data_IF_901398764318
#
_entry.id   IF_901398764318
#
_cell.length_a   1.000
_cell.length_b   1.000
_cell.length_c   1.000
_cell.angle_alpha   90.00
_cell.angle_beta   90.00
_cell.angle_gamma   90.00
#
_symmetry.space_group_name_H-M   'P 1'
#
loop_
_entity.id
_entity.type
_entity.pdbx_description
1 polymer ?
#
# COMPACT_ATOMS: atom_id res chain seq x y z
N UNK A 1 9.85 -7.67 1.28
CA UNK A 1 9.06 -8.83 0.23
C UNK A 1 7.45 -8.07 0.27
N UNK A 2 6.69 -7.45 -0.71
CA UNK A 2 5.18 -7.23 -0.74
C UNK A 2 4.37 -8.34 -1.09
N UNK A 3 3.17 -8.52 -0.44
CA UNK A 3 2.33 -9.08 -1.17
C UNK A 3 1.63 -8.94 -1.47
N UNK A 4 1.20 -8.86 -2.92
CA UNK A 4 0.26 -8.44 -3.95
C UNK A 4 -0.79 -9.14 -3.79
N UNK A 5 -2.51 -8.86 -4.09
CA UNK A 5 -3.21 -9.28 -4.13
C UNK A 5 -3.52 -9.01 -4.92
N UNK A 6 -4.30 -10.13 -6.20
CA UNK A 6 -4.62 -9.94 -7.51
C UNK A 6 -6.09 -10.11 -7.63
N UNK A 7 -7.27 -9.65 -7.80
CA UNK A 7 -8.88 -9.91 -8.09
C UNK A 7 -8.95 -9.80 -9.60
N UNK A 8 -9.79 -11.10 -9.95
CA UNK A 8 -10.28 -11.52 -11.10
C UNK A 8 -11.60 -10.82 -11.35
N UNK A 9 -12.14 -9.43 -12.54
CA UNK A 9 -13.21 -9.30 -12.33
C UNK A 9 -13.70 -8.87 -13.58
N UNK A 10 -14.96 -9.11 -13.83
CA UNK A 10 -15.59 -8.67 -15.07
C UNK A 10 -15.43 -7.39 -15.59
N UNK A 11 -15.11 -6.92 -16.73
CA UNK A 11 -14.94 -5.82 -17.25
C UNK A 11 -16.31 -5.04 -17.73
N UNK A 12 -17.07 -4.87 -16.17
CA UNK A 12 -18.38 -3.73 -16.63
C UNK A 12 -18.20 -2.92 -15.27
N UNK A 13 -19.79 -2.19 -15.57
CA UNK A 13 -19.83 -0.68 -14.96
C UNK A 13 -19.99 -1.73 -13.45
N UNK A 14 -19.43 -1.36 -11.85
CA UNK A 14 -19.54 -1.60 -10.71
C UNK A 14 -18.90 -2.69 -9.98
N UNK A 15 -17.81 -3.14 -10.84
CA UNK A 15 -17.32 -4.27 -10.52
C UNK A 15 -16.26 -4.14 -9.70
N UNK A 16 -15.65 -2.93 -9.70
CA UNK A 16 -14.35 -2.57 -9.30
C UNK A 16 -14.78 -2.13 -7.77
N UNK A 17 -16.47 -1.55 -7.88
CA UNK A 17 -16.98 -1.04 -6.55
C UNK A 17 -17.41 -2.14 -5.64
N UNK A 18 -17.42 -3.32 -6.52
CA UNK A 18 -17.67 -4.75 -5.40
C UNK A 18 -16.82 -5.41 -5.19
N UNK A 19 -15.73 -5.16 -5.79
CA UNK A 19 -14.41 -5.74 -4.61
C UNK A 19 -14.25 -4.54 -3.38
N UNK A 20 -14.29 -3.58 -3.91
CA UNK A 20 -13.75 -2.29 -2.88
C UNK A 20 -15.00 -2.22 -1.43
N UNK A 21 -16.58 -2.61 -1.80
CA UNK A 21 -17.12 -2.93 -0.89
C UNK A 21 -17.18 -4.19 0.12
N UNK A 22 -16.40 -5.09 -0.42
CA UNK A 22 -16.13 -6.42 0.34
C UNK A 22 -14.58 -6.04 1.23
N UNK A 23 -13.80 -5.35 1.04
CA UNK A 23 -12.75 -4.69 1.48
C UNK A 23 -13.07 -3.79 2.52
N UNK A 24 -13.88 -2.98 2.52
CA UNK A 24 -14.99 -2.17 3.17
C UNK A 24 -15.14 -2.77 4.35
N UNK A 25 -16.28 -3.73 3.87
CA UNK A 25 -16.97 -4.35 4.99
C UNK A 25 -15.86 -5.20 6.18
N UNK A 26 -14.36 -5.72 5.64
CA UNK A 26 -13.66 -6.67 5.99
C UNK A 26 -12.72 -5.34 6.85
N UNK A 27 -12.99 -4.08 6.95
CA UNK A 27 -12.38 -3.14 7.50
C UNK A 27 -10.89 -3.48 7.33
N UNK A 28 -10.56 -3.62 5.66
CA UNK A 28 -9.00 -3.98 5.41
C UNK A 28 -8.89 -2.68 4.48
N UNK A 29 -7.81 -1.93 4.90
CA UNK A 29 -6.91 -0.93 4.10
C UNK A 29 -6.08 -1.36 2.35
N UNK A 30 -6.75 -0.61 1.63
CA UNK A 30 -6.27 -0.72 0.12
C UNK A 30 -5.29 0.53 0.11
N UNK A 31 -3.50 -0.24 0.46
CA UNK A 31 -2.20 0.94 -0.12
C UNK A 31 -2.20 1.12 -1.19
N UNK A 32 -2.39 0.52 -1.99
CA UNK A 32 -2.29 0.26 -3.77
C UNK A 32 -3.05 0.05 -4.68
N UNK A 33 -3.18 0.30 -5.76
CA UNK A 33 -3.86 -0.07 -6.58
C UNK A 33 -3.72 0.07 -7.94
N UNK A 34 -3.78 -1.08 -8.96
CA UNK A 34 -3.66 -1.12 -10.12
C UNK A 34 -4.47 -1.62 -11.06
N UNK A 35 -4.91 -1.38 -12.13
CA UNK A 35 -5.72 -2.48 -13.13
C UNK A 35 -5.43 -2.58 -14.57
N UNK A 36 -5.30 -3.92 -14.93
CA UNK A 36 -5.28 -3.83 -16.13
C UNK A 36 -6.30 -4.78 -16.78
N UNK A 37 -7.01 -4.33 -18.13
CA UNK A 37 -8.00 -4.96 -18.37
C UNK A 37 -7.83 -4.94 -20.13
N UNK A 38 -8.64 -6.55 -20.45
CA UNK A 38 -9.11 -6.83 -21.58
C UNK A 38 -10.65 -6.61 -21.66
N UNK A 39 -11.01 -7.13 -22.80
CA UNK A 39 -12.22 -6.69 -23.37
C UNK A 39 -13.76 -7.28 -22.71
N UNK A 40 -12.91 -8.78 -22.14
CA UNK A 40 -13.82 -9.04 -21.16
C UNK A 40 -13.43 -9.60 -19.73
N UNK A 41 -12.66 -9.28 -18.93
CA UNK A 41 -12.02 -9.24 -17.75
C UNK A 41 -11.60 -8.27 -17.67
N UNK A 42 -10.83 -8.23 -16.63
CA UNK A 42 -10.15 -7.19 -15.71
C UNK A 42 -9.41 -7.66 -14.75
N UNK A 43 -8.06 -7.60 -14.32
CA UNK A 43 -7.37 -7.50 -13.22
C UNK A 43 -6.56 -6.73 -12.57
N UNK A 44 -7.15 -6.41 -10.74
CA UNK A 44 -6.92 -5.64 -9.80
C UNK A 44 -6.31 -6.00 -8.98
N UNK A 45 -5.01 -5.02 -8.68
CA UNK A 45 -3.65 -5.74 -8.12
C UNK A 45 -3.93 -4.81 -7.01
N UNK A 46 -4.29 -5.15 -6.08
CA UNK A 46 -4.14 -4.25 -4.82
C UNK A 46 -3.10 -4.85 -3.59
N UNK A 47 -2.25 -3.65 -2.90
CA UNK A 47 -1.37 -3.72 -2.05
C UNK A 47 -2.85 -3.63 -0.58
N UNK A 48 -2.25 -4.36 -0.11
CA UNK A 48 -3.47 -4.20 0.98
C UNK A 48 -2.97 -4.39 2.50
N UNK A 49 -3.18 -4.14 3.47
CA UNK A 49 -2.54 -4.19 5.17
C UNK A 49 -3.08 -5.13 5.60
N UNK A 50 -4.20 -6.19 5.38
CA UNK A 50 -4.33 -8.01 5.55
C UNK A 50 -4.35 -8.43 4.15
N UNK A 51 -3.50 -8.61 3.87
CA UNK A 51 -3.89 -9.49 2.40
C UNK A 51 -4.31 -10.93 2.17
N UNK A 52 -4.27 -12.03 3.48
CA UNK A 52 -4.94 -13.14 3.57
C UNK A 52 -6.16 -12.88 3.67
N UNK A 53 -6.97 -12.13 4.80
CA UNK A 53 -7.76 -11.79 4.96
C UNK A 53 -8.56 -11.22 3.82
N UNK A 54 -7.83 -10.43 2.99
CA UNK A 54 -8.78 -9.72 2.09
C UNK A 54 -9.30 -11.03 0.83
N UNK A 55 -8.11 -12.04 0.88
CA UNK A 55 -8.40 -12.86 0.13
C UNK A 55 -9.29 -13.61 0.68
N UNK A 56 -9.35 -14.54 1.78
CA UNK A 56 -10.57 -14.83 2.13
C UNK A 56 -11.62 -14.10 1.71
N UNK A 57 -12.21 -13.35 2.61
CA UNK A 57 -13.05 -12.13 2.21
C UNK A 57 -13.51 -12.12 0.84
N UNK A 58 -13.09 -12.63 0.01
CA UNK A 58 -13.51 -11.82 -1.53
C UNK A 58 -13.53 -13.28 -2.16
N UNK A 59 -13.11 -14.42 -1.74
CA UNK A 59 -12.84 -15.39 -1.82
C UNK A 59 -14.48 -16.34 -1.60
N UNK A 60 -14.88 -15.83 -0.41
CA UNK A 60 -16.04 -16.05 0.22
C UNK A 60 -17.25 -15.63 -0.53
N UNK A 61 -17.12 -14.20 -1.32
CA UNK A 61 -18.26 -13.47 -1.88
C UNK A 61 -17.94 -13.63 -3.46
N UNK A 62 -16.95 -15.24 -3.83
CA UNK A 62 -17.17 -15.29 -5.31
C UNK A 62 -16.30 -15.03 -6.04
N UNK A 63 -14.98 -14.08 -5.81
CA UNK A 63 -13.81 -13.75 -6.37
C UNK A 63 -13.25 -14.76 -6.78
N UNK A 64 -12.45 -14.45 -7.80
CA UNK A 64 -10.93 -15.66 -8.35
C UNK A 64 -10.19 -14.45 -7.63
N UNK A 65 -9.15 -14.94 -6.60
CA UNK A 65 -8.35 -13.99 -6.03
C UNK A 65 -6.88 -15.01 -6.30
N UNK A 66 -5.63 -13.95 -6.02
CA UNK A 66 -4.31 -14.81 -5.82
C UNK A 66 -3.54 -13.72 -5.65
N UNK A 67 -2.49 -14.34 -4.26
CA UNK A 67 -1.27 -13.62 -3.87
C UNK A 67 -0.09 -14.01 -4.72
N UNK A 68 0.36 -12.47 -4.68
CA UNK A 68 2.17 -12.97 -5.60
C UNK A 68 2.70 -12.30 -4.96
N UNK A 69 4.02 -12.72 -4.64
CA UNK A 69 5.11 -11.57 -3.81
C UNK A 69 5.51 -10.79 -5.68
N UNK A 70 5.86 -9.41 -5.07
CA UNK A 70 6.42 -8.46 -6.04
C UNK A 70 7.50 -7.48 -4.82
N UNK A 71 7.79 -7.17 -5.42
CA UNK A 71 9.42 -6.36 -5.69
C UNK A 71 9.01 -4.55 -5.08
N UNK A 72 9.17 -4.40 -3.96
CA UNK A 72 8.91 -2.89 -3.95
C UNK A 72 10.12 -2.34 -3.73
N UNK A 73 10.92 -0.88 -4.59
CA UNK A 73 11.43 -0.73 -4.41
C UNK A 73 11.14 1.44 -4.17
N UNK A 74 11.87 2.15 -3.22
CA UNK A 74 11.72 3.34 -2.97
C UNK A 74 12.36 4.01 -3.69
N UNK A 75 12.04 5.21 -5.15
CA UNK A 75 12.98 5.93 -5.58
C UNK A 75 12.51 7.02 -5.20
N UNK A 76 13.87 7.57 -5.50
CA UNK A 76 13.87 9.11 -5.55
C UNK A 76 13.01 10.05 -6.70
N UNK A 77 11.77 11.20 -6.20
CA UNK A 77 11.56 11.55 -7.12
C UNK A 77 12.32 12.80 -7.96
N UNK A 78 12.88 12.10 -8.73
CA UNK A 78 14.42 12.96 -9.68
C UNK A 78 13.73 11.70 -11.23
N UNK A 79 14.09 13.66 -12.04
CA UNK A 79 14.62 12.59 -13.42
C UNK A 79 15.30 11.85 -13.69
N UNK A 80 14.88 10.69 -14.44
CA UNK A 80 15.91 9.27 -14.59
C UNK A 80 15.46 8.52 -13.85
N UNK A 81 15.45 8.27 -12.25
CA UNK A 81 15.51 7.32 -11.64
C UNK A 81 14.87 5.88 -11.94
N UNK A 82 13.47 6.05 -12.60
CA UNK A 82 12.95 4.64 -12.83
C UNK A 82 13.79 4.19 -14.13
N UNK A 83 14.11 4.79 -14.83
CA UNK A 83 14.96 4.35 -16.51
C UNK A 83 16.31 3.69 -15.57
N UNK A 84 17.32 4.40 -14.25
CA UNK A 84 18.30 3.77 -14.15
C UNK A 84 18.06 2.65 -13.26
N UNK A 85 16.85 2.53 -12.56
CA UNK A 85 16.61 1.18 -12.21
C UNK A 85 15.86 -0.05 -13.23
N UNK A 86 15.48 0.13 -14.03
CA UNK A 86 15.22 -0.68 -15.35
C UNK A 86 16.62 -1.07 -16.26
N UNK A 87 17.68 -0.25 -16.19
CA UNK A 87 18.64 -0.26 -16.48
C UNK A 87 19.57 -1.89 -15.59
N UNK A 88 19.15 -1.44 -14.45
CA UNK A 88 20.16 -2.26 -13.39
C UNK A 88 19.12 -3.76 -13.50
N UNK A 89 18.32 -3.58 -13.32
CA UNK A 89 17.52 -4.98 -14.12
C UNK A 89 17.95 -5.74 -15.34
N UNK A 90 17.75 -4.76 -16.34
CA UNK A 90 18.21 -5.01 -17.90
C UNK A 90 19.49 -5.73 -17.69
N UNK A 91 20.70 -5.14 -17.08
CA UNK A 91 22.07 -5.39 -16.98
C UNK A 91 21.78 -6.90 -16.16
N UNK A 92 20.97 -6.87 -14.95
CA UNK A 92 20.94 -8.51 -14.38
C UNK A 92 20.42 -9.11 -15.33
N UNK A 93 19.67 -8.99 -16.26
CA UNK A 93 19.24 -9.77 -17.49
C UNK A 93 17.51 -10.40 -16.59
N UNK A 94 17.02 -9.51 -16.12
CA UNK A 94 15.92 -9.86 -15.19
C UNK A 94 14.78 -8.80 -15.62
N UNK A 95 13.67 -9.85 -16.34
CA UNK A 95 12.87 -9.35 -16.96
C UNK A 95 11.64 -8.89 -16.38
N UNK A 96 10.80 -7.64 -16.26
CA UNK A 96 9.67 -6.72 -15.81
C UNK A 96 8.36 -7.22 -16.58
N UNK A 97 7.62 -8.40 -16.10
CA UNK A 97 6.00 -8.65 -16.66
C UNK A 97 5.24 -7.54 -15.97
N UNK A 98 5.34 -6.54 -14.82
CA UNK A 98 4.15 -5.81 -15.12
C UNK A 98 5.02 -4.73 -13.96
N UNK A 99 4.65 -3.48 -13.98
CA UNK A 99 5.18 -2.11 -12.90
C UNK A 99 4.11 -1.17 -12.57
N UNK A 100 3.93 -0.71 -11.41
CA UNK A 100 3.13 0.59 -11.11
C UNK A 100 3.82 1.02 -9.84
N UNK A 101 3.20 2.96 -9.54
CA UNK A 101 3.86 3.25 -8.56
C UNK A 101 2.47 3.74 -7.73
N UNK A 102 3.25 3.71 -6.20
CA UNK A 102 2.15 4.81 -5.05
C UNK A 102 2.90 5.37 -4.25
N UNK A 103 2.06 6.12 -3.14
CA UNK A 103 3.13 6.93 -2.76
C UNK A 103 2.69 6.66 -1.16
N UNK A 104 3.46 6.06 -0.47
CA UNK A 104 2.77 5.91 1.00
C UNK A 104 2.18 6.79 2.15
N UNK A 105 2.97 7.82 1.50
CA UNK A 105 2.74 9.72 2.78
C UNK A 105 3.19 10.46 1.76
N UNK A 106 2.36 11.35 2.22
CA UNK A 106 2.92 12.85 1.84
C UNK A 106 4.19 12.91 2.41
N UNK A 107 5.29 13.80 1.28
CA UNK A 107 6.73 14.47 1.71
C UNK A 107 7.40 12.60 1.65
N UNK A 108 6.77 11.42 1.50
CA UNK A 108 7.97 10.45 1.04
C UNK A 108 8.25 9.77 -0.34
N UNK A 109 9.10 9.63 -0.79
CA UNK A 109 9.55 9.09 -1.95
C UNK A 109 8.46 7.70 -2.43
N UNK A 110 8.46 8.17 -3.51
CA UNK A 110 7.18 6.75 -4.34
C UNK A 110 7.84 5.58 -4.25
N UNK A 111 7.09 4.67 -4.21
CA UNK A 111 7.17 3.40 -3.90
C UNK A 111 7.02 2.82 -5.83
N UNK A 112 7.84 2.19 -6.80
CA UNK A 112 7.86 1.45 -7.39
C UNK A 112 7.34 -0.15 -7.12
N UNK A 113 6.52 -0.72 -7.83
CA UNK A 113 5.94 -2.37 -7.61
C UNK A 113 6.57 -2.89 -8.72
N UNK A 114 6.81 -3.77 -8.65
CA UNK A 114 6.89 -4.52 -9.75
C UNK A 114 7.11 -6.28 -9.87
N UNK A 115 6.57 -7.08 -10.86
CA UNK A 115 6.97 -8.45 -10.58
C UNK A 115 7.57 -8.66 -11.52
N UNK A 116 8.75 -9.67 -11.44
CA UNK A 116 9.71 -10.67 -12.28
C UNK A 116 9.14 -11.98 -12.07
N UNK A 117 9.87 -13.07 -12.50
CA UNK A 117 10.19 -14.67 -12.23
C UNK A 117 11.03 -15.11 -11.42
N UNK A 118 11.94 -14.26 -11.61
CA UNK A 118 13.57 -14.09 -10.70
C UNK A 118 13.46 -13.07 -9.55
N UNK A 119 12.88 -13.35 -8.73
CA UNK A 119 12.56 -12.43 -6.82
C UNK A 119 13.72 -12.35 -6.88
N UNK A 120 14.25 -13.25 -6.42
CA UNK A 120 15.86 -13.49 -5.83
C UNK A 120 16.88 -12.59 -6.05
N UNK A 121 17.25 -13.09 -7.64
CA UNK A 121 18.24 -11.94 -9.30
C UNK A 121 17.88 -10.85 -8.67
N UNK A 122 16.57 -10.21 -8.34
CA UNK A 122 16.17 -8.99 -8.73
C UNK A 122 16.56 -7.94 -7.89
N UNK A 123 16.26 -8.90 -6.01
CA UNK A 123 16.20 -8.57 -4.93
C UNK A 123 18.27 -7.87 -5.02
N UNK A 124 18.98 -8.85 -5.47
CA UNK A 124 20.05 -9.31 -5.04
C UNK A 124 21.20 -7.57 -5.53
N UNK A 125 20.16 -7.35 -7.17
CA UNK A 125 21.04 -6.43 -7.90
C UNK A 125 20.48 -4.93 -7.58
N UNK A 126 19.51 -5.11 -7.16
CA UNK A 126 18.97 -3.67 -6.64
C UNK A 126 19.60 -3.65 -5.58
N UNK A 127 19.83 -4.25 -4.28
CA UNK A 127 20.45 -4.11 -3.26
C UNK A 127 21.82 -3.92 -3.36
N UNK A 128 22.42 -4.11 -4.65
CA UNK A 128 24.24 -4.21 -4.60
C UNK A 128 24.31 -2.94 -5.83
N UNK A 129 23.22 -2.06 -5.91
CA UNK A 129 23.21 -0.97 -6.95
C UNK A 129 22.56 0.59 -5.56
N UNK A 130 22.47 -0.08 -4.48
CA UNK A 130 22.05 0.88 -3.39
C UNK A 130 20.49 1.16 -3.74
N UNK A 131 20.08 0.22 -3.93
CA UNK A 131 18.56 1.15 -4.13
C UNK A 131 17.40 0.04 -3.03
N UNK A 132 17.22 1.17 -2.48
CA UNK A 132 16.21 0.94 -1.64
C UNK A 132 14.96 -0.04 -1.28
N UNK A 133 15.22 -0.96 -1.02
CA UNK A 133 13.42 -2.30 -0.94
C UNK A 133 12.79 -1.56 -0.21
N UNK A 134 11.86 -1.76 -0.36
CA UNK A 134 10.38 -1.73 0.37
C UNK A 134 9.62 -2.95 0.85
N UNK A 135 9.47 -3.52 2.20
CA UNK A 135 9.24 -4.30 2.51
C UNK A 135 7.51 -4.11 3.02
N UNK A 136 6.82 -5.41 3.59
CA UNK A 136 5.49 -5.63 3.38
C UNK A 136 5.10 -4.52 5.20
N UNK A 137 6.55 -4.05 6.08
CA UNK A 137 6.20 -3.44 7.04
C UNK A 137 5.98 -2.47 7.04
N UNK A 138 6.97 -1.75 5.78
CA UNK A 138 6.93 -0.30 5.60
C UNK A 138 6.03 0.30 5.36
N UNK A 139 4.76 -0.88 4.63
CA UNK A 139 3.87 -0.15 4.26
C UNK A 139 2.52 -0.42 5.08
N UNK A 140 2.81 -0.84 6.30
CA UNK A 140 2.03 -0.62 7.32
C UNK A 140 1.96 0.63 7.85
N UNK A 141 1.12 1.61 7.84
CA UNK A 141 0.90 2.85 8.80
C UNK A 141 0.74 2.03 10.06
N UNK A 142 2.30 2.24 10.57
CA UNK A 142 2.23 2.18 11.91
C UNK A 142 0.97 2.86 12.88
N UNK A 143 0.11 2.14 13.06
CA UNK A 143 -0.68 2.03 14.26
C UNK A 143 -0.53 2.93 15.57
N UNK A 144 -0.69 4.41 14.73
CA UNK A 144 -0.04 5.32 15.96
C UNK A 144 0.96 4.72 17.30
N UNK A 145 1.72 5.70 16.57
CA UNK A 145 2.25 6.28 17.96
C UNK A 145 1.34 6.55 18.83
N UNK A 146 0.76 6.20 19.85
CA UNK A 146 -0.36 6.73 20.89
C UNK A 146 0.77 7.42 21.75
N UNK A 147 1.02 8.53 21.49
CA UNK A 147 1.52 9.70 22.32
C UNK A 147 1.07 9.65 23.24
N UNK A 148 0.57 8.91 24.22
CA UNK A 148 -0.19 9.03 25.51
C UNK A 148 0.44 10.00 26.43
N UNK A 149 -0.05 11.17 26.01
CA UNK A 149 0.08 12.48 26.87
C UNK A 149 -0.97 11.94 28.19
N UNK A 150 -0.89 12.18 29.43
CA UNK A 150 -1.11 12.48 30.30
C UNK A 150 -1.74 14.01 30.52
N UNK A 151 -2.99 13.71 30.29
CA UNK A 151 -3.58 15.08 31.08
C UNK A 151 -4.26 14.92 31.92
N UNK A 152 -4.34 15.55 33.05
CA UNK A 152 -4.93 15.71 34.67
C UNK A 152 -6.16 16.24 34.17
N UNK A 153 -7.22 16.00 33.97
CA UNK A 153 -8.21 16.73 34.26
C UNK A 153 -9.17 16.66 35.81
N UNK A 154 -9.56 17.63 35.94
CA UNK A 154 -10.29 17.48 37.40
C UNK A 154 -9.53 16.59 38.45
N UNK A 155 -8.22 16.47 38.87
CA UNK A 155 -7.50 15.56 39.47
C UNK A 155 -8.17 14.01 39.30
N UNK A 156 -8.20 13.44 37.90
CA UNK A 156 -8.20 12.48 37.36
C UNK A 156 -7.36 12.07 35.99
N UNK A 157 -6.23 10.61 36.29
CA UNK A 157 -5.42 10.57 34.63
C UNK A 157 -6.65 10.15 34.03
N UNK A 158 -6.79 11.05 32.86
CA UNK A 158 -7.40 10.74 31.78
C UNK A 158 -6.34 10.71 30.34
N UNK A 159 -6.33 9.41 29.76
CA UNK A 159 -5.41 8.99 28.88
C UNK A 159 -6.29 9.62 27.40
N UNK A 160 -5.87 10.67 26.56
CA UNK A 160 -6.06 10.82 25.41
C UNK A 160 -5.39 10.50 24.42
N UNK A 161 -5.55 9.76 23.35
CA UNK A 161 -4.89 9.20 22.59
C UNK A 161 -4.98 10.71 21.47
N UNK A 162 -3.61 11.43 20.78
CA UNK A 162 -4.14 11.98 19.71
C UNK A 162 -3.30 11.76 18.49
N UNK A 163 -4.73 11.86 17.52
CA UNK A 163 -3.57 11.31 15.72
C UNK A 163 -3.34 12.42 15.56
N UNK A 164 -1.94 12.36 14.78
CA UNK A 164 -1.47 13.49 13.93
C UNK A 164 -2.10 14.23 13.40
N UNK A 165 -3.30 13.87 12.80
CA UNK A 165 -4.27 14.10 11.80
C UNK A 165 -5.40 14.71 12.37
N UNK A 166 -5.27 15.23 13.52
CA UNK A 166 -6.90 15.45 14.36
C UNK A 166 -6.72 17.35 14.64
N UNK A 167 -5.54 17.83 14.01
CA UNK A 167 -5.24 19.37 14.05
C UNK A 167 -5.31 20.25 12.58
N UNK A 168 -6.59 21.20 13.03
CA UNK A 168 -6.73 21.75 11.78
C UNK A 168 -5.54 22.64 10.99
N UNK A 169 -5.57 23.55 10.02
CA UNK A 169 -4.51 24.32 9.51
C UNK A 169 -4.35 25.64 10.51
N UNK A 170 -4.99 25.43 11.54
CA UNK A 170 -4.65 26.57 12.61
C UNK A 170 -4.14 26.16 13.40
N UNK A 171 -3.59 24.78 13.75
CA UNK A 171 -3.37 23.74 15.44
C UNK A 171 -4.20 23.58 15.98
N UNK A 172 -5.32 24.08 16.10
CA UNK A 172 -6.37 23.35 16.41
C UNK A 172 -7.06 21.79 16.72
N UNK A 173 -6.82 21.37 17.77
CA UNK A 173 -7.07 19.69 17.15
C UNK A 173 -9.11 20.00 16.99
N UNK A 174 -9.32 19.29 16.51
CA UNK A 174 -10.96 18.84 16.24
C UNK A 174 -12.01 18.70 17.31
N UNK A 175 -11.18 18.67 18.44
CA UNK A 175 -12.24 17.76 19.76
C UNK A 175 -12.48 19.31 20.78
N UNK A 176 -11.74 20.44 20.06
CA UNK A 176 -11.85 21.38 20.73
C UNK A 176 -13.59 22.19 20.48
N UNK A 177 -14.54 21.92 19.14
CA UNK A 177 -15.56 22.13 18.78
C UNK A 177 -16.76 21.19 19.48
N UNK A 178 -16.56 20.19 20.15
CA UNK A 178 -17.30 19.07 20.36
C UNK A 178 -17.97 19.66 21.58
N UNK A 179 -17.60 20.45 22.15
CA UNK A 179 -18.04 20.96 23.83
C UNK A 179 -17.51 22.04 23.72
N UNK A 180 -18.57 22.68 23.14
CA UNK A 180 -19.17 23.81 23.47
C UNK A 180 -20.86 24.58 23.21
#
# INVERSE_FOLDING_TARGET
>A
MIRQLSVFVENEPGSMMRVTSVLTESHINIRAISTFDTPEFGIMRLVVDEPECAKESLTAKGFVTRITEVVGAELKDEKGNLNRMLTILADGEINVNYIYSFVIREGKAPVIVFHTDDFDKAQKVLEKADVKLVEEEDLRINKLSIDTSETIVNGNIMQIAYSENTVDKKGEGIFSKIFK
#
